data_IF_309396848189
#
_entry.id   IF_309396848189
#
_cell.length_a   1.000
_cell.length_b   1.000
_cell.length_c   1.000
_cell.angle_alpha   90.00
_cell.angle_beta   90.00
_cell.angle_gamma   90.00
#
_symmetry.space_group_name_H-M   'P 1'
#
loop_
_entity.id
_entity.type
_entity.pdbx_description
1 polymer ?
#
# COMPACT_ATOMS: atom_id res chain seq x y z
N UNK A 1 17.41 3.55 -1.96
CA UNK A 1 16.98 2.70 -2.50
C UNK A 1 15.10 2.46 -2.39
N UNK A 2 14.65 2.24 -3.71
CA UNK A 2 13.08 1.70 -3.58
C UNK A 2 13.12 0.11 -4.11
N UNK A 3 12.26 -0.20 -3.65
CA UNK A 3 11.51 -1.40 -3.49
C UNK A 3 10.37 -1.37 -4.46
N UNK A 4 9.77 -2.24 -5.27
CA UNK A 4 8.45 -2.92 -6.02
C UNK A 4 8.30 -4.15 -5.95
N UNK A 5 7.68 -4.86 -4.98
CA UNK A 5 7.27 -6.64 -5.01
C UNK A 5 5.98 -6.48 -4.89
N UNK A 6 6.05 -7.48 -5.72
CA UNK A 6 4.98 -8.09 -6.76
C UNK A 6 4.89 -9.96 -5.97
N UNK A 7 3.57 -10.01 -6.31
CA UNK A 7 3.78 -11.46 -5.97
C UNK A 7 2.33 -12.36 -6.94
N UNK A 8 3.03 -13.83 -7.26
CA UNK A 8 2.44 -14.36 -7.99
C UNK A 8 2.91 -15.91 -8.14
N UNK A 9 2.65 -16.57 -9.55
CA UNK A 9 3.02 -18.27 -9.76
C UNK A 9 3.49 -18.40 -10.74
N UNK A 10 3.97 -16.97 -11.93
CA UNK A 10 4.32 -17.22 -12.81
C UNK A 10 5.68 -17.14 -13.28
N UNK A 11 6.40 -18.09 -12.66
CA UNK A 11 8.38 -17.93 -12.46
C UNK A 11 8.55 -17.71 -14.14
N UNK A 12 8.16 -18.73 -14.98
CA UNK A 12 9.07 -18.16 -16.19
C UNK A 12 8.70 -16.67 -16.97
N UNK A 13 7.74 -16.45 -16.81
CA UNK A 13 7.49 -14.62 -17.53
C UNK A 13 8.34 -14.06 -16.37
N UNK A 14 8.46 -14.03 -14.94
CA UNK A 14 9.31 -13.32 -14.20
C UNK A 14 10.65 -13.60 -14.56
N UNK A 15 11.55 -14.42 -15.08
CA UNK A 15 12.66 -15.04 -15.42
C UNK A 15 13.01 -14.70 -16.85
N UNK A 16 12.21 -15.11 -17.83
CA UNK A 16 11.89 -14.50 -18.85
C UNK A 16 12.67 -12.99 -19.44
N UNK A 17 11.40 -12.06 -18.70
CA UNK A 17 11.44 -10.97 -18.68
C UNK A 17 12.95 -10.24 -17.51
N UNK A 18 13.13 -10.98 -17.13
CA UNK A 18 14.22 -10.11 -16.47
C UNK A 18 15.77 -10.63 -16.85
N UNK A 19 15.74 -11.62 -17.61
CA UNK A 19 17.17 -12.33 -18.89
C UNK A 19 17.22 -11.38 -20.00
N UNK A 20 15.76 -10.94 -20.94
CA UNK A 20 15.94 -10.93 -21.60
C UNK A 20 16.22 -9.58 -22.62
N UNK A 21 16.10 -8.87 -21.26
CA UNK A 21 16.95 -7.52 -21.09
C UNK A 21 18.80 -6.96 -21.21
N UNK A 22 19.02 -6.57 -22.96
CA UNK A 22 20.18 -6.29 -23.16
C UNK A 22 21.40 -6.06 -22.34
N UNK A 23 21.20 -5.49 -21.11
CA UNK A 23 22.38 -5.32 -19.86
C UNK A 23 21.90 -5.92 -19.02
N UNK A 24 21.64 -7.38 -19.02
CA UNK A 24 21.36 -8.24 -17.47
C UNK A 24 22.43 -9.01 -17.23
N UNK A 25 22.97 -8.83 -15.73
CA UNK A 25 24.08 -9.72 -15.18
C UNK A 25 23.19 -10.73 -14.37
N UNK A 26 23.28 -11.60 -13.78
CA UNK A 26 23.07 -12.56 -12.90
C UNK A 26 23.56 -12.17 -11.96
N UNK A 27 23.68 -12.14 -10.51
CA UNK A 27 25.06 -11.03 -10.09
C UNK A 27 24.90 -12.95 -8.51
N UNK A 28 23.72 -13.20 -8.13
CA UNK A 28 23.82 -14.53 -7.30
C UNK A 28 22.48 -15.08 -7.47
N UNK A 29 22.12 -16.22 -7.36
CA UNK A 29 21.91 -17.75 -7.56
C UNK A 29 21.57 -18.74 -6.23
N UNK A 30 20.39 -19.00 -5.87
CA UNK A 30 20.38 -20.59 -4.84
C UNK A 30 19.26 -20.99 -6.06
N UNK A 31 19.25 -21.23 -7.02
CA UNK A 31 19.00 -21.98 -8.05
C UNK A 31 19.48 -23.02 -8.81
N UNK A 32 18.90 -24.09 -9.20
CA UNK A 32 19.87 -25.36 -10.13
C UNK A 32 19.61 -25.10 -11.44
N UNK A 33 20.28 -25.17 -12.19
CA UNK A 33 20.44 -24.66 -13.78
C UNK A 33 20.75 -23.67 -14.59
N UNK A 34 21.37 -23.55 -15.47
CA UNK A 34 21.49 -22.46 -16.44
C UNK A 34 20.50 -22.27 -17.27
N UNK A 35 19.33 -22.41 -17.76
CA UNK A 35 18.62 -21.96 -19.01
C UNK A 35 17.64 -21.80 -17.52
N UNK A 36 16.68 -21.17 -18.21
CA UNK A 36 15.23 -20.54 -17.66
C UNK A 36 14.29 -21.38 -17.21
N UNK A 37 14.04 -22.63 -18.62
CA UNK A 37 13.33 -23.71 -18.07
C UNK A 37 14.26 -24.48 -16.48
N UNK A 38 15.24 -24.68 -16.64
CA UNK A 38 15.75 -25.64 -15.60
C UNK A 38 15.38 -24.46 -14.37
N UNK A 39 15.60 -23.18 -14.43
CA UNK A 39 15.63 -22.96 -13.22
C UNK A 39 14.02 -22.36 -12.40
N UNK A 40 13.21 -22.65 -13.82
CA UNK A 40 11.97 -22.32 -13.43
C UNK A 40 11.60 -23.98 -12.51
N UNK A 41 12.18 -25.16 -12.98
CA UNK A 41 11.92 -26.23 -12.71
C UNK A 41 12.07 -25.99 -11.20
N UNK A 42 13.58 -25.71 -10.84
CA UNK A 42 14.02 -25.84 -9.45
C UNK A 42 13.12 -24.68 -8.38
N UNK A 43 12.16 -24.30 -9.01
CA UNK A 43 11.32 -23.48 -7.83
C UNK A 43 9.75 -24.06 -7.69
N UNK A 44 9.57 -24.91 -8.89
CA UNK A 44 8.31 -25.73 -9.30
C UNK A 44 8.54 -26.41 -8.00
N UNK A 45 9.68 -27.60 -8.20
CA UNK A 45 10.09 -28.74 -7.12
C UNK A 45 9.70 -28.52 -5.35
N UNK A 46 9.98 -27.05 -5.24
CA UNK A 46 9.60 -26.70 -3.78
C UNK A 46 8.59 -26.34 -3.75
N UNK A 47 7.60 -25.49 -4.70
CA UNK A 47 6.43 -25.05 -4.83
C UNK A 47 5.62 -26.73 -5.24
N UNK A 48 5.92 -27.63 -5.50
CA UNK A 48 5.16 -28.98 -5.06
C UNK A 48 5.09 -29.40 -3.70
N UNK A 49 6.10 -29.45 -2.57
CA UNK A 49 5.95 -29.20 -1.92
C UNK A 49 4.72 -28.88 -0.57
N UNK A 50 4.03 -27.55 -1.37
CA UNK A 50 2.98 -27.29 -0.91
C UNK A 50 2.38 -26.47 -2.02
N UNK A 51 1.82 -27.45 -2.52
CA UNK A 51 1.00 -26.58 -3.95
C UNK A 51 -0.64 -26.42 -3.41
N UNK A 52 -0.95 -26.08 -2.34
CA UNK A 52 -1.98 -25.11 -1.68
C UNK A 52 -1.97 -23.69 -1.68
N UNK A 53 -0.56 -23.27 -1.82
CA UNK A 53 0.16 -21.57 -2.18
C UNK A 53 0.04 -21.65 -4.00
N UNK A 54 -1.15 -20.32 -3.64
CA UNK A 54 -1.46 -20.06 -4.87
C UNK A 54 -1.05 -18.72 -5.49
N UNK A 55 0.15 -18.43 -4.66
CA UNK A 55 1.23 -17.56 -4.73
C UNK A 55 2.82 -17.13 -4.34
N UNK A 56 3.32 -18.64 -5.19
CA UNK A 56 4.85 -19.07 -4.59
C UNK A 56 5.48 -18.26 -4.52
N UNK A 57 5.38 -17.36 -5.72
CA UNK A 57 6.66 -16.43 -5.82
C UNK A 57 6.90 -14.94 -5.55
N UNK A 58 7.70 -14.56 -4.97
CA UNK A 58 7.97 -13.54 -4.19
C UNK A 58 9.40 -12.76 -5.58
N UNK A 59 8.47 -11.66 -5.93
CA UNK A 59 9.60 -11.13 -7.10
C UNK A 59 9.99 -9.29 -6.26
N UNK A 60 10.97 -8.78 -6.32
CA UNK A 60 11.36 -7.77 -5.92
C UNK A 60 11.74 -6.85 -6.43
N UNK A 61 11.61 -5.68 -7.04
CA UNK A 61 12.85 -5.09 -7.91
C UNK A 61 13.43 -4.05 -7.03
N UNK A 62 14.67 -3.77 -6.66
CA UNK A 62 15.67 -2.98 -5.79
C UNK A 62 16.32 -1.92 -6.23
N UNK A 63 16.31 -0.61 -6.53
CA UNK A 63 16.42 0.19 -7.61
C UNK A 63 17.42 1.46 -6.74
N UNK A 64 17.97 2.08 -6.95
CA UNK A 64 19.41 2.66 -6.20
C UNK A 64 19.16 3.79 -6.19
N UNK A 65 19.17 5.11 -5.93
CA UNK A 65 18.73 6.74 -6.15
C UNK A 65 20.11 6.83 -7.31
N UNK A 66 19.97 7.90 -8.39
CA UNK A 66 20.17 8.38 -9.59
C UNK A 66 21.91 8.50 -9.02
N UNK A 67 22.39 8.95 -7.52
CA UNK A 67 23.32 9.40 -7.44
C UNK A 67 24.27 8.35 -7.49
N UNK A 68 23.75 7.18 -6.51
CA UNK A 68 24.62 6.07 -5.82
C UNK A 68 25.09 5.13 -6.51
N UNK A 69 26.06 4.73 -6.93
CA UNK A 69 26.87 3.58 -7.85
C UNK A 69 27.72 2.52 -6.60
N UNK A 70 27.09 1.34 -7.19
CA UNK A 70 27.72 0.19 -6.22
C UNK A 70 28.08 -0.91 -6.96
N UNK A 71 29.33 -1.13 -6.53
CA UNK A 71 29.93 -2.43 -7.14
C UNK A 71 29.37 -3.94 -7.17
N UNK A 72 29.52 -4.68 -7.74
CA UNK A 72 28.50 -5.83 -8.05
C UNK A 72 28.96 -6.91 -7.03
N UNK A 73 29.97 -6.66 -5.89
CA UNK A 73 30.23 -7.39 -5.08
C UNK A 73 29.10 -6.94 -4.02
N UNK A 74 29.38 -5.06 -3.65
CA UNK A 74 28.45 -4.84 -2.95
C UNK A 74 27.15 -5.10 -2.71
N UNK A 75 26.66 -5.19 -4.25
CA UNK A 75 25.10 -5.65 -4.59
C UNK A 75 25.38 -6.86 -4.05
N UNK A 76 26.09 -8.13 -4.50
CA UNK A 76 25.59 -9.54 -3.77
C UNK A 76 25.20 -9.21 -2.17
N UNK A 77 26.35 -8.63 -1.27
CA UNK A 77 26.14 -7.99 -0.13
C UNK A 77 24.70 -7.94 0.23
N UNK A 78 24.02 -7.14 -0.07
CA UNK A 78 23.24 -6.14 0.08
C UNK A 78 22.32 -7.32 -0.37
N UNK A 79 21.97 -7.66 -1.30
CA UNK A 79 20.78 -8.50 -1.86
C UNK A 79 20.61 -9.78 -0.74
N UNK A 80 22.09 -10.69 -0.46
CA UNK A 80 21.99 -11.43 0.98
C UNK A 80 21.73 -11.28 1.56
N UNK A 81 21.88 -9.80 2.53
CA UNK A 81 21.14 -9.16 3.52
C UNK A 81 19.64 -8.58 3.33
N UNK A 82 19.33 -8.10 2.05
CA UNK A 82 17.88 -8.08 2.47
C UNK A 82 17.17 -9.66 2.69
N UNK A 83 17.44 -10.51 1.52
CA UNK A 83 16.91 -11.85 1.71
C UNK A 83 16.89 -12.44 2.83
N UNK A 84 18.12 -12.30 3.89
CA UNK A 84 17.91 -12.98 5.22
C UNK A 84 16.91 -11.83 6.19
N UNK A 85 16.82 -10.83 6.29
CA UNK A 85 15.88 -10.14 6.94
C UNK A 85 14.60 -10.22 6.85
N UNK A 86 14.35 -10.41 5.25
CA UNK A 86 13.16 -10.61 4.88
C UNK A 86 12.15 -11.60 5.42
N UNK A 87 13.90 -13.36 5.26
CA UNK A 87 12.67 -14.19 5.36
C UNK A 87 12.94 -15.09 4.60
N UNK A 88 13.48 -14.63 3.47
CA UNK A 88 13.95 -15.94 2.53
C UNK A 88 15.40 -16.40 2.42
N UNK A 89 16.21 -16.69 3.57
CA UNK A 89 17.50 -16.87 3.31
C UNK A 89 17.67 -18.54 3.31
N UNK A 90 16.46 -19.06 3.58
CA UNK A 90 16.19 -20.30 2.75
C UNK A 90 15.38 -21.23 1.91
N UNK A 91 14.92 -19.85 1.00
CA UNK A 91 14.21 -20.30 -0.14
C UNK A 91 15.27 -20.02 -1.16
N UNK A 92 14.73 -20.98 -2.27
CA UNK A 92 15.51 -20.96 -3.57
C UNK A 92 15.21 -19.23 -4.24
N UNK A 93 16.45 -18.33 -4.92
CA UNK A 93 16.24 -17.08 -5.41
C UNK A 93 17.33 -17.27 -6.43
N UNK A 94 17.23 -15.86 -7.34
CA UNK A 94 18.16 -15.79 -7.97
C UNK A 94 17.93 -14.08 -8.33
N UNK A 95 19.08 -13.25 -8.69
CA UNK A 95 19.16 -12.13 -8.28
C UNK A 95 19.81 -11.36 -9.56
N UNK A 96 18.82 -10.50 -10.39
CA UNK A 96 19.59 -10.19 -11.78
C UNK A 96 19.54 -8.86 -11.69
N UNK A 97 20.98 -7.80 -11.98
CA UNK A 97 21.05 -7.04 -12.33
C UNK A 97 20.96 -6.37 -13.20
N UNK A 98 20.52 -5.06 -13.87
CA UNK A 98 19.80 -4.41 -14.90
C UNK A 98 20.70 -3.01 -14.80
N UNK A 99 20.76 -2.67 -15.91
CA UNK A 99 21.52 -1.24 -15.93
C UNK A 99 21.30 -0.37 -16.95
N UNK A 100 19.88 -1.02 -17.33
CA UNK A 100 19.29 -0.33 -18.92
C UNK A 100 18.74 0.99 -18.71
N UNK A 101 18.47 1.37 -17.49
CA UNK A 101 17.71 2.30 -16.75
C UNK A 101 18.68 3.10 -16.43
N UNK A 102 17.88 5.05 -16.23
CA UNK A 102 18.87 5.65 -15.63
C UNK A 102 19.21 5.29 -14.14
N UNK A 103 18.80 4.43 -13.83
CA UNK A 103 18.92 4.14 -12.17
C UNK A 103 19.33 2.50 -11.97
N UNK A 104 20.59 2.32 -11.62
CA UNK A 104 21.16 0.33 -11.21
C UNK A 104 20.00 0.12 -10.23
N UNK A 105 19.56 -0.91 -10.58
CA UNK A 105 18.35 -1.76 -9.89
C UNK A 105 18.57 -3.21 -10.41
N UNK A 106 18.18 -4.36 -9.20
CA UNK A 106 18.25 -5.67 -9.24
C UNK A 106 17.18 -6.15 -9.04
N UNK A 107 17.05 -7.08 -9.81
CA UNK A 107 15.57 -8.24 -9.82
C UNK A 107 15.73 -9.11 -8.95
N UNK A 108 15.05 -9.18 -7.95
CA UNK A 108 15.04 -10.05 -7.07
C UNK A 108 13.94 -11.37 -7.23
N UNK A 109 13.80 -12.57 -7.98
CA UNK A 109 13.10 -13.41 -8.07
C UNK A 109 13.13 -14.69 -7.06
N UNK A 110 12.14 -14.90 -6.24
CA UNK A 110 12.44 -16.09 -4.96
C UNK A 110 11.27 -16.97 -4.91
N UNK A 111 10.82 -18.03 -4.32
CA UNK A 111 9.86 -18.85 -3.70
C UNK A 111 9.96 -18.12 -2.59
N UNK A 112 8.76 -18.06 -2.47
CA UNK A 112 8.23 -18.03 -0.67
C UNK A 112 8.05 -19.11 0.30
N UNK A 113 8.53 -20.42 -0.56
CA UNK A 113 8.23 -21.75 -0.05
C UNK A 113 10.16 -22.07 0.31
N UNK A 114 10.25 -22.50 1.21
CA UNK A 114 11.69 -22.91 1.90
C UNK A 114 12.13 -24.39 0.91
N UNK A 115 13.08 -24.92 1.00
CA UNK A 115 13.73 -25.63 1.06
C UNK A 115 13.33 -27.05 1.76
N UNK A 116 12.25 -26.86 2.91
CA UNK A 116 11.74 -27.44 3.87
C UNK A 116 10.61 -27.63 3.47
N UNK A 117 9.98 -26.76 2.79
CA UNK A 117 8.32 -26.86 2.50
C UNK A 117 7.66 -25.52 3.15
N UNK A 118 8.65 -25.00 4.48
CA UNK A 118 7.95 -23.78 4.73
C UNK A 118 7.77 -22.66 3.97
N UNK A 119 6.54 -22.01 4.64
CA UNK A 119 5.98 -20.68 4.04
C UNK A 119 6.49 -19.46 4.60
N UNK A 120 7.20 -18.87 3.61
CA UNK A 120 7.55 -17.42 4.02
C UNK A 120 5.93 -16.31 4.29
N UNK A 121 5.90 -15.84 4.77
CA UNK A 121 4.16 -14.87 5.01
C UNK A 121 4.81 -13.91 4.00
N UNK A 122 3.99 -13.36 3.48
CA UNK A 122 3.48 -12.07 3.14
C UNK A 122 3.01 -10.89 3.58
N UNK A 123 2.21 -11.12 4.77
CA UNK A 123 2.16 -10.03 6.29
C UNK A 123 2.97 -8.79 6.40
N UNK A 124 2.71 -7.91 5.51
CA UNK A 124 3.18 -6.81 6.10
C UNK A 124 4.70 -6.62 5.56
N UNK A 125 5.12 -7.57 4.29
CA UNK A 125 6.24 -7.52 3.56
C UNK A 125 6.68 -6.11 3.34
N UNK A 126 5.95 -5.22 2.07
CA UNK A 126 6.14 -4.33 2.27
C UNK A 126 6.86 -2.81 2.98
N UNK A 127 6.20 -2.68 4.62
CA UNK A 127 6.54 -2.29 5.44
C UNK A 127 7.80 -3.06 6.02
N UNK A 128 8.01 -4.14 5.99
CA UNK A 128 9.51 -4.82 6.43
C UNK A 128 10.47 -4.57 5.45
N UNK A 129 10.27 -4.47 4.24
CA UNK A 129 11.24 -4.54 3.25
C UNK A 129 11.32 -2.54 3.26
N UNK A 130 10.50 -1.90 3.27
CA UNK A 130 10.93 -0.79 3.72
C UNK A 130 12.17 -0.39 4.50
N UNK A 131 11.78 -0.82 6.26
CA UNK A 131 12.67 -0.90 6.45
C UNK A 131 13.80 -1.42 6.98
N UNK A 132 13.96 -2.50 5.96
CA UNK A 132 15.19 -3.46 5.62
C UNK A 132 16.32 -2.43 4.73
N UNK A 133 15.52 -1.58 3.78
CA UNK A 133 16.58 -1.03 2.73
C UNK A 133 16.21 0.29 3.55
N UNK A 134 15.94 0.87 4.44
CA UNK A 134 16.50 2.15 5.95
C UNK A 134 18.18 1.41 6.21
N UNK A 135 17.88 0.21 7.08
CA UNK A 135 18.80 -0.30 7.35
C UNK A 135 20.12 -0.61 6.49
N UNK A 136 19.69 -1.00 5.67
CA UNK A 136 20.97 -1.44 4.02
C UNK A 136 21.29 -0.12 3.96
N UNK A 137 20.90 0.75 3.67
CA UNK A 137 21.14 2.12 3.28
C UNK A 137 22.60 3.16 4.00
N UNK A 138 21.90 2.97 5.31
CA UNK A 138 22.58 3.45 6.73
C UNK A 138 24.26 2.61 6.42
N UNK A 139 23.95 1.28 6.22
CA UNK A 139 25.22 0.70 6.81
C UNK A 139 26.37 0.61 5.49
N UNK A 140 24.96 1.06 4.11
CA UNK A 140 26.11 1.23 3.32
C UNK A 140 26.46 2.11 2.38
N UNK A 141 25.63 3.17 2.98
CA UNK A 141 26.58 4.52 2.94
C UNK A 141 25.64 5.08 1.79
N UNK A 142 24.44 4.61 1.64
CA UNK A 142 23.97 5.09 -0.12
C UNK A 142 22.36 6.28 0.81
N UNK A 143 22.19 6.62 -0.35
CA UNK A 143 21.24 8.26 -0.30
C UNK A 143 20.02 7.73 -0.10
N UNK A 144 19.51 7.82 1.21
CA UNK A 144 18.22 7.10 1.42
C UNK A 144 16.95 7.79 0.59
N UNK A 145 16.31 6.66 -0.29
CA UNK A 145 15.05 7.23 -0.89
C UNK A 145 14.12 7.44 -0.28
N UNK A 146 13.26 8.34 -0.31
CA UNK A 146 12.03 8.47 1.29
C UNK A 146 10.82 7.79 0.47
N UNK A 147 10.35 7.01 1.54
CA UNK A 147 8.90 6.03 1.57
C UNK A 147 8.01 6.55 0.72
N UNK A 148 7.00 5.76 0.60
CA UNK A 148 5.89 6.69 -0.53
C UNK A 148 5.14 7.39 0.51
N UNK A 149 5.12 7.19 1.56
CA UNK A 149 4.66 8.15 2.71
C UNK A 149 5.08 9.28 2.76
N UNK A 150 6.19 9.24 2.63
CA UNK A 150 7.13 10.78 2.76
C UNK A 150 7.46 11.36 1.37
N UNK A 151 7.24 10.60 0.11
CA UNK A 151 7.11 11.30 -0.97
C UNK A 151 6.05 11.67 -0.99
N UNK A 152 5.81 12.74 -0.75
CA UNK A 152 4.58 13.72 -0.70
C UNK A 152 4.42 14.27 -2.10
N UNK A 153 5.22 14.32 -2.93
CA UNK A 153 5.50 14.94 -4.50
C UNK A 153 5.28 13.52 -5.27
N UNK A 154 4.89 13.80 -6.61
CA UNK A 154 4.75 12.84 -7.43
C UNK A 154 5.72 12.96 -8.28
N UNK A 155 6.84 11.98 -8.94
CA UNK A 155 7.74 11.91 -9.82
C UNK A 155 7.02 12.19 -10.89
N UNK A 156 7.80 12.65 -12.05
CA UNK A 156 7.03 12.85 -13.17
C UNK A 156 7.03 11.43 -14.34
N UNK A 157 5.87 10.76 -14.74
CA UNK A 157 5.94 9.88 -15.45
C UNK A 157 6.78 9.69 -16.42
N UNK A 158 7.37 8.66 -17.30
CA UNK A 158 7.86 8.38 -18.10
C UNK A 158 7.94 8.69 -19.43
N UNK A 159 6.19 9.34 -19.79
CA UNK A 159 5.95 10.29 -20.90
C UNK A 159 6.16 11.52 -20.39
N UNK A 160 6.11 12.04 -19.91
CA UNK A 160 6.64 13.41 -19.42
C UNK A 160 8.00 14.26 -19.12
N UNK A 161 9.27 13.37 -18.68
CA UNK A 161 10.48 13.17 -19.11
C UNK A 161 11.07 13.08 -20.53
N UNK A 162 10.36 11.60 -21.32
CA UNK A 162 10.41 11.79 -23.03
C UNK A 162 10.03 13.26 -23.72
N UNK A 163 9.13 13.91 -23.23
CA UNK A 163 8.89 15.42 -23.84
C UNK A 163 8.90 16.25 -23.18
N UNK A 164 10.47 15.88 -22.02
CA UNK A 164 11.18 17.16 -21.30
C UNK A 164 10.17 18.06 -20.35
N UNK A 165 9.02 17.58 -19.89
CA UNK A 165 8.23 18.15 -19.34
C UNK A 165 8.64 18.36 -17.34
N UNK A 166 9.13 17.31 -17.30
CA UNK A 166 9.99 17.34 -16.05
C UNK A 166 10.10 18.33 -15.02
N UNK A 167 11.13 19.63 -15.98
CA UNK A 167 11.45 20.80 -15.23
C UNK A 167 9.74 21.43 -14.72
N UNK A 168 8.82 21.60 -16.19
CA UNK A 168 7.85 22.01 -15.93
C UNK A 168 6.81 21.64 -14.44
N UNK A 169 6.88 20.27 -14.63
CA UNK A 169 6.34 19.74 -13.13
C UNK A 169 7.20 20.37 -12.25
N UNK A 170 8.52 20.05 -11.79
CA UNK A 170 9.03 20.64 -10.81
C UNK A 170 8.86 21.53 -10.71
N UNK A 171 9.21 23.09 -11.68
CA UNK A 171 8.64 24.92 -11.47
C UNK A 171 7.43 24.77 -10.65
N UNK A 172 6.67 24.09 -11.32
CA UNK A 172 4.79 23.84 -10.77
C UNK A 172 5.02 23.35 -9.26
N UNK A 173 5.61 22.24 -8.87
CA UNK A 173 5.40 22.12 -7.22
C UNK A 173 6.22 22.67 -6.63
N UNK A 174 7.01 23.28 -6.97
CA UNK A 174 7.76 24.42 -5.99
C UNK A 174 7.16 25.69 -6.18
N UNK A 175 6.80 25.80 -7.17
CA UNK A 175 5.85 27.50 -7.13
C UNK A 175 4.51 27.33 -6.20
N UNK A 176 3.64 26.09 -6.00
CA UNK A 176 2.71 25.57 -5.63
C UNK A 176 3.45 26.19 -4.06
N UNK A 177 4.19 25.08 -3.89
CA UNK A 177 4.29 24.93 -2.17
C UNK A 177 4.93 26.20 -1.95
N UNK A 178 5.50 27.42 -1.94
CA UNK A 178 6.60 27.78 -1.74
C UNK A 178 5.51 28.82 -1.43
N UNK A 179 4.72 29.44 -2.55
CA UNK A 179 3.02 30.12 -1.94
C UNK A 179 2.06 29.61 -1.11
N UNK A 180 2.07 28.65 -0.68
CA UNK A 180 1.54 27.69 -0.13
C UNK A 180 1.81 28.04 1.14
N UNK A 181 3.31 27.97 1.54
CA UNK A 181 4.08 27.99 3.14
C UNK A 181 3.94 29.93 3.60
N UNK A 182 3.78 30.04 2.51
CA UNK A 182 3.69 31.85 2.43
C UNK A 182 2.36 31.90 3.14
N UNK A 183 1.17 31.50 2.37
CA UNK A 183 0.18 31.78 3.00
C UNK A 183 -0.62 31.11 4.08
N UNK A 184 -1.55 32.32 4.72
CA UNK A 184 -1.83 31.48 6.33
C UNK A 184 -3.41 30.38 5.82
N UNK A 185 -3.77 30.47 4.49
CA UNK A 185 -5.18 29.64 3.91
C UNK A 185 -5.34 29.32 2.76
N UNK A 186 -6.11 28.39 2.25
CA UNK A 186 -6.51 28.01 1.03
C UNK A 186 -6.89 29.56 0.43
N UNK A 187 -8.13 30.22 0.56
CA UNK A 187 -8.29 31.56 0.01
C UNK A 187 -6.68 32.33 -0.55
N UNK A 188 -6.02 32.58 0.17
CA UNK A 188 -5.27 33.39 0.30
C UNK A 188 -4.21 32.63 -0.63
N UNK A 189 -3.52 31.12 -0.27
CA UNK A 189 -3.16 31.23 -1.59
C UNK A 189 -3.17 30.96 -2.97
N UNK A 190 -4.84 30.54 -3.29
CA UNK A 190 -5.54 31.04 -4.56
C UNK A 190 -5.32 32.53 -4.79
N UNK A 191 -5.16 33.45 -3.96
CA UNK A 191 -4.57 34.60 -4.65
C UNK A 191 -3.79 34.98 -4.91
N UNK A 192 -2.42 34.30 -3.92
CA UNK A 192 -1.10 34.75 -4.17
C UNK A 192 -0.98 33.83 -5.46
N UNK A 193 -1.41 32.72 -6.02
CA UNK A 193 -0.68 32.05 -7.03
C UNK A 193 -1.61 32.44 -8.23
N UNK A 194 -2.88 33.49 -8.18
CA UNK A 194 -3.06 33.74 -9.74
C UNK A 194 -1.88 35.13 -9.95
N UNK A 195 -1.65 36.01 -8.56
CA UNK A 195 -0.46 36.89 -8.93
C UNK A 195 0.67 36.69 -9.89
N UNK A 196 0.87 35.50 -9.39
CA UNK A 196 2.08 34.54 -9.85
C UNK A 196 1.31 33.72 -11.65
N UNK A 197 0.04 34.11 -11.93
CA UNK A 197 -0.63 33.57 -12.85
C UNK A 197 -0.63 32.26 -13.18
N UNK A 198 -0.58 31.79 -12.35
CA UNK A 198 -1.36 30.21 -11.95
C UNK A 198 -2.96 30.35 -11.36
N UNK A 199 -3.57 29.68 -12.18
CA UNK A 199 -5.21 29.65 -12.11
C UNK A 199 -5.64 28.59 -11.04
N UNK A 200 -5.83 28.75 -10.24
CA UNK A 200 -6.55 27.17 -9.34
C UNK A 200 -7.70 27.22 -9.71
N UNK A 201 -8.26 25.55 -9.86
CA UNK A 201 -9.73 25.70 -9.96
C UNK A 201 -10.46 24.44 -9.31
N UNK A 202 -11.33 24.48 -8.56
CA UNK A 202 -12.05 23.39 -8.16
C UNK A 202 -12.70 22.35 -9.12
N UNK A 203 -12.23 21.38 -9.10
CA UNK A 203 -13.09 20.32 -10.38
C UNK A 203 -13.31 19.06 -9.11
N UNK A 204 -14.46 18.24 -9.62
CA UNK A 204 -15.00 17.35 -8.87
C UNK A 204 -13.87 15.99 -8.59
N UNK A 205 -12.47 16.12 -9.35
CA UNK A 205 -11.53 15.55 -9.44
C UNK A 205 -10.11 15.93 -8.16
N UNK A 206 -10.66 17.61 -7.69
CA UNK A 206 -9.85 17.94 -6.86
C UNK A 206 -9.42 19.20 -7.35
N UNK A 207 -8.16 19.96 -6.82
CA UNK A 207 -7.56 21.38 -7.27
C UNK A 207 -7.27 20.71 -8.50
N UNK A 208 -7.04 21.93 -9.46
CA UNK A 208 -6.39 21.98 -10.42
C UNK A 208 -5.68 23.07 -10.89
N UNK A 209 -4.73 23.52 -10.82
CA UNK A 209 -3.55 24.24 -11.30
C UNK A 209 -3.20 24.66 -12.14
N UNK A 210 -3.59 25.77 -13.64
CA UNK A 210 -3.47 25.78 -14.53
C UNK A 210 -2.61 27.13 -14.69
N UNK A 211 -1.51 26.89 -15.76
CA UNK A 211 -0.52 28.08 -15.56
C UNK A 211 -0.99 28.30 -17.39
N UNK A 212 -0.69 29.22 -17.86
CA UNK A 212 -0.85 29.82 -19.52
C UNK A 212 0.33 30.32 -19.40
N UNK A 213 1.46 29.72 -20.27
CA UNK A 213 2.56 29.44 -21.30
C UNK A 213 2.55 30.35 -22.64
N UNK A 214 2.51 31.49 -22.70
CA UNK A 214 2.76 31.77 -24.24
C UNK A 214 3.56 31.01 -25.21
N UNK A 215 4.45 30.39 -24.74
CA UNK A 215 5.48 29.94 -25.07
C UNK A 215 5.96 28.29 -25.50
N UNK A 216 4.38 27.38 -24.81
CA UNK A 216 4.60 25.96 -24.85
C UNK A 216 3.56 25.77 -25.88
N UNK A 217 3.94 25.52 -27.63
CA UNK A 217 3.51 24.67 -28.04
C UNK A 217 3.29 23.66 -28.67
N UNK A 218 2.29 22.78 -28.64
CA UNK A 218 2.69 21.68 -29.63
C UNK A 218 3.07 21.77 -31.06
N UNK A 219 3.74 20.88 -31.55
CA UNK A 219 4.34 20.14 -32.92
C UNK A 219 2.92 21.13 -34.17
N UNK A 220 2.12 21.22 -33.82
CA UNK A 220 1.04 21.42 -34.57
C UNK A 220 0.41 23.38 -34.42
N UNK A 221 1.69 24.53 -33.13
CA UNK A 221 0.82 25.27 -33.37
C UNK A 221 0.06 25.64 -32.09
N UNK A 222 -0.21 24.87 -31.54
CA UNK A 222 -1.61 24.82 -30.42
C UNK A 222 -0.89 25.32 -29.12
N UNK A 223 -1.36 26.34 -28.28
CA UNK A 223 -1.27 26.56 -27.01
C UNK A 223 -1.60 25.50 -26.05
N UNK A 224 -0.69 25.22 -25.70
CA UNK A 224 -0.59 23.52 -24.53
C UNK A 224 -0.93 24.53 -23.01
N UNK A 225 -2.55 24.32 -22.51
CA UNK A 225 -2.69 24.85 -21.35
C UNK A 225 -2.05 23.75 -20.68
N UNK A 226 -1.08 24.19 -19.40
CA UNK A 226 -0.38 23.41 -18.82
C UNK A 226 -0.71 23.34 -17.71
N UNK A 227 -1.79 22.09 -17.58
CA UNK A 227 -2.84 22.25 -15.66
C UNK A 227 -2.33 20.91 -15.34
N UNK A 228 -2.22 20.81 -14.32
CA UNK A 228 -1.70 19.75 -13.16
C UNK A 228 -2.83 19.57 -11.90
N UNK A 229 -3.81 18.31 -11.95
CA UNK A 229 -4.11 18.12 -10.66
C UNK A 229 -3.28 17.92 -10.06
N UNK A 230 -3.93 18.33 -8.25
CA UNK A 230 -2.92 18.46 -7.62
C UNK A 230 -2.97 16.75 -6.60
N UNK A 231 -3.67 15.93 -7.43
CA UNK A 231 -3.15 14.66 -7.30
C UNK A 231 -2.02 14.63 -8.44
N UNK A 232 -1.87 14.62 -9.09
CA UNK A 232 -1.16 14.41 -10.12
C UNK A 232 0.75 15.16 -10.06
N UNK A 233 0.58 16.49 -9.12
CA UNK A 233 1.40 16.88 -9.07
C UNK A 233 2.02 16.46 -7.28
N UNK A 234 0.89 15.31 -6.68
CA UNK A 234 1.35 15.14 -5.70
C UNK A 234 0.57 15.08 -4.04
N UNK A 235 0.68 13.74 -3.69
CA UNK A 235 -0.71 14.10 -2.09
C UNK A 235 -0.28 15.65 -1.31
N UNK A 236 0.71 16.41 -1.52
CA UNK A 236 0.55 17.31 -0.64
C UNK A 236 -0.23 18.45 -1.53
N UNK A 237 -0.03 18.42 -2.70
CA UNK A 237 -0.88 19.56 -3.46
C UNK A 237 -2.31 19.50 -4.18
N UNK A 238 -2.66 18.32 -3.09
CA UNK A 238 -4.28 17.72 -2.82
C UNK A 238 -5.04 19.43 -1.87
N UNK A 239 -5.99 19.20 -1.89
CA UNK A 239 -6.76 20.29 -0.69
C UNK A 239 -6.03 19.38 0.30
N UNK A 240 -6.91 18.30 0.73
CA UNK A 240 -6.33 17.92 2.07
C UNK A 240 -5.08 17.76 2.37
N UNK A 241 -3.97 17.88 1.38
CA UNK A 241 -2.76 18.14 1.42
C UNK A 241 -2.33 19.34 1.99
N UNK A 242 -2.70 20.44 1.44
CA UNK A 242 -2.54 21.64 1.52
C UNK A 242 -2.83 22.03 2.96
N UNK A 243 -3.94 21.85 3.66
CA UNK A 243 -4.80 22.53 4.70
C UNK A 243 -3.59 21.26 5.53
N UNK A 244 -3.04 20.31 5.32
CA UNK A 244 -2.54 19.00 6.20
C UNK A 244 -1.19 19.58 6.53
N UNK A 245 -0.29 20.21 5.47
CA UNK A 245 1.08 20.00 5.09
C UNK A 245 1.48 21.69 4.92
N UNK A 246 0.82 22.07 4.13
CA UNK A 246 1.89 23.46 3.83
C UNK A 246 0.81 24.61 4.25
N UNK A 247 -0.50 24.71 4.66
CA UNK A 247 -1.35 25.95 5.22
C UNK A 247 -1.24 25.94 6.38
N UNK A 248 -1.21 24.72 7.39
CA UNK A 248 -1.44 24.90 9.14
C UNK A 248 -0.71 25.92 9.90
N UNK A 249 -1.08 26.79 10.20
CA UNK A 249 0.06 27.88 11.03
C UNK A 249 0.05 27.44 12.36
N UNK A 250 -0.26 25.73 12.76
CA UNK A 250 0.72 25.33 13.90
C UNK A 250 1.45 24.72 13.73
N UNK A 251 2.51 25.06 14.63
CA UNK A 251 3.90 23.95 15.13
C UNK A 251 4.35 22.48 14.30
N UNK A 252 4.38 23.02 13.79
CA UNK A 252 4.68 21.43 12.31
C UNK A 252 4.94 21.92 11.94
N UNK A 253 5.99 23.20 11.66
CA UNK A 253 7.53 23.39 10.86
C UNK A 253 8.44 22.56 11.41
N UNK A 254 8.49 22.06 13.11
CA UNK A 254 9.56 21.30 13.65
C UNK A 254 8.67 20.17 12.79
N UNK A 255 7.33 19.34 12.63
CA UNK A 255 7.60 18.62 12.14
C UNK A 255 7.80 18.15 10.32
N UNK A 256 7.66 19.25 9.10
CA UNK A 256 8.23 19.64 8.37
C UNK A 256 9.58 19.63 8.63
N UNK A 257 10.59 20.30 9.30
CA UNK A 257 12.02 20.29 9.33
C UNK A 257 12.49 19.28 9.92
N UNK A 258 11.37 18.44 11.26
CA UNK A 258 11.82 17.14 11.43
C UNK A 258 12.30 16.05 10.45
N UNK A 259 11.41 15.71 9.10
CA UNK A 259 11.30 15.39 8.50
C UNK A 259 12.43 15.60 7.14
N UNK A 260 12.85 16.70 7.35
CA UNK A 260 13.60 16.79 6.21
C UNK A 260 15.18 16.53 6.84
N UNK A 261 15.13 16.85 8.35
CA UNK A 261 16.59 16.95 9.09
C UNK A 261 16.56 16.14 9.86
N UNK A 262 15.87 15.30 10.21
CA UNK A 262 15.89 13.84 11.11
C UNK A 262 16.64 12.57 10.38
N UNK A 263 17.55 12.46 9.78
CA UNK A 263 18.67 11.50 9.77
C UNK A 263 19.07 10.75 10.94
N UNK A 264 18.55 11.58 12.32
CA UNK A 264 19.65 11.02 13.24
C UNK A 264 18.61 10.30 14.38
N UNK A 265 17.80 11.01 14.38
CA UNK A 265 16.59 10.38 15.50
C UNK A 265 15.39 9.88 15.30
N UNK A 266 15.44 8.27 15.60
CA UNK A 266 14.23 7.73 15.08
C UNK A 266 13.06 8.17 16.74
N UNK A 267 12.44 8.93 16.37
CA UNK A 267 11.14 9.25 16.79
C UNK A 267 10.23 8.35 15.85
N UNK A 268 10.15 6.91 16.36
CA UNK A 268 8.97 6.28 15.54
C UNK A 268 7.68 6.88 16.42
N UNK A 269 6.95 7.41 15.26
CA UNK A 269 5.49 7.64 15.69
C UNK A 269 5.20 6.20 15.61
N UNK A 270 4.49 5.93 16.95
CA UNK A 270 4.38 4.55 17.57
C UNK A 270 2.93 3.83 16.60
N UNK A 271 3.69 3.36 15.76
CA UNK A 271 2.25 2.84 14.70
C UNK A 271 2.24 2.02 15.57
N UNK A 272 1.01 1.50 15.28
CA UNK A 272 0.12 0.32 16.18
C UNK A 272 0.64 -0.62 15.25
N UNK A 273 0.78 -2.12 16.17
CA UNK A 273 0.99 -3.10 15.73
C UNK A 273 -0.53 -4.03 15.26
N UNK A 274 -0.92 -4.73 14.33
CA UNK A 274 -2.08 -5.05 14.26
C UNK A 274 -2.88 -5.53 15.59
N UNK A 275 -2.05 -6.70 15.88
CA UNK A 275 -2.16 -6.63 17.72
C UNK A 275 -3.09 -5.53 18.47
N UNK A 276 -1.81 -4.78 18.59
CA UNK A 276 -1.51 -3.57 19.42
C UNK A 276 -2.90 -2.78 18.92
N UNK A 277 -2.92 -2.33 17.77
CA UNK A 277 -4.52 -1.69 17.17
C UNK A 277 -5.72 -2.05 17.88
N UNK A 278 -6.19 -3.87 17.34
CA UNK A 278 -6.74 -4.37 17.55
C UNK A 278 -7.02 -4.67 19.02
N UNK A 279 -6.30 -4.74 19.95
CA UNK A 279 -6.51 -4.52 21.68
C UNK A 279 -6.81 -3.50 22.16
N UNK A 280 -6.67 -1.99 21.46
CA UNK A 280 -6.68 -1.12 21.85
C UNK A 280 -8.27 -0.64 21.36
N UNK A 281 -8.65 -1.07 19.76
CA UNK A 281 -9.90 -0.99 19.20
C UNK A 281 -10.47 -1.73 20.03
N UNK A 282 -10.73 -2.77 20.65
CA UNK A 282 -11.54 -3.58 21.63
C UNK A 282 -11.75 -2.71 23.00
N UNK A 283 -10.80 -2.06 23.55
CA UNK A 283 -10.68 -1.11 24.92
C UNK A 283 -11.39 -0.54 25.00
N UNK A 284 -10.90 0.86 23.48
CA UNK A 284 -11.88 2.01 23.58
C UNK A 284 -13.09 1.60 23.05
N UNK A 285 -13.55 0.66 22.16
CA UNK A 285 -15.22 0.05 21.93
C UNK A 285 -15.75 -0.60 23.18
N UNK A 286 -15.24 -0.83 24.20
CA UNK A 286 -15.83 -1.52 25.51
C UNK A 286 -16.44 -0.10 26.24
N UNK A 287 -15.90 1.25 26.14
CA UNK A 287 -16.50 2.30 26.94
C UNK A 287 -17.09 3.18 25.74
N UNK A 288 -17.59 3.03 24.20
CA UNK A 288 -17.95 3.37 23.50
C UNK A 288 -19.23 3.02 22.59
N UNK A 289 -20.52 3.77 22.54
CA UNK A 289 -21.77 3.35 21.88
C UNK A 289 -21.34 2.91 20.13
N UNK A 290 -20.38 3.50 20.15
CA UNK A 290 -20.11 3.38 18.79
C UNK A 290 -18.65 3.83 18.07
N UNK A 291 -17.93 3.64 16.55
CA UNK A 291 -17.13 3.94 15.95
C UNK A 291 -16.41 5.40 15.99
N UNK A 292 -17.39 6.41 16.39
CA UNK A 292 -17.12 7.64 16.35
C UNK A 292 -16.88 8.33 17.76
N UNK A 293 -17.52 7.71 18.98
CA UNK A 293 -17.33 8.04 19.90
C UNK A 293 -16.22 7.19 20.56
N UNK A 294 -15.90 5.88 19.92
CA UNK A 294 -14.86 5.28 19.62
C UNK A 294 -13.32 6.14 19.45
N UNK A 295 -13.56 6.70 18.14
CA UNK A 295 -12.63 7.56 18.02
C UNK A 295 -12.50 8.53 18.94
N UNK A 296 -13.48 9.33 19.45
CA UNK A 296 -13.17 10.58 20.36
C UNK A 296 -12.73 10.11 21.34
N UNK A 297 -12.74 8.91 21.96
CA UNK A 297 -12.26 8.54 23.12
C UNK A 297 -10.65 8.33 23.11
N UNK A 298 -10.50 7.71 21.98
CA UNK A 298 -8.96 7.72 20.89
C UNK A 298 -7.96 8.95 21.31
N UNK A 299 -9.18 9.78 20.99
CA UNK A 299 -8.14 11.70 20.40
C UNK A 299 -8.25 12.06 21.93
N UNK A 300 -9.24 11.53 22.27
CA UNK A 300 -8.72 12.46 24.08
C UNK A 300 -7.85 11.70 24.74
N UNK A 301 -7.32 10.20 24.41
CA UNK A 301 -6.04 10.01 24.93
C UNK A 301 -4.93 10.39 23.91
N UNK A 302 -5.10 10.91 23.41
CA UNK A 302 -3.68 11.36 22.94
C UNK A 302 -3.24 10.96 21.12
N UNK A 303 -4.34 9.92 20.75
CA UNK A 303 -3.92 9.12 19.91
C UNK A 303 -4.10 10.39 17.94
N UNK A 304 -3.51 10.27 17.14
CA UNK A 304 -3.81 10.89 16.23
C UNK A 304 -4.22 9.99 15.42
N UNK A 305 -4.84 10.94 13.88
CA UNK A 305 -6.24 10.39 13.24
C UNK A 305 -5.61 9.56 12.45
N UNK A 306 -4.45 9.28 12.16
CA UNK A 306 -4.14 7.71 11.42
C UNK A 306 -3.72 6.74 12.27
N UNK A 307 -3.64 6.55 13.53
CA UNK A 307 -3.42 5.68 14.40
C UNK A 307 -4.79 5.47 14.70
N UNK A 308 -5.96 6.10 14.85
CA UNK A 308 -7.02 6.35 15.14
C UNK A 308 -7.87 5.00 14.00
N UNK A 309 -7.86 5.58 12.32
CA UNK A 309 -7.66 5.33 11.31
C UNK A 309 -7.76 3.74 11.32
N UNK A 310 -5.99 3.89 11.98
CA UNK A 310 -5.77 2.23 11.76
C UNK A 310 -6.47 1.58 12.64
N UNK A 311 -6.88 1.57 14.01
CA UNK A 311 -7.58 0.83 15.09
C UNK A 311 -9.20 0.42 14.52
N UNK A 312 -9.86 1.82 14.17
CA UNK A 312 -11.09 1.40 13.60
C UNK A 312 -10.98 0.71 12.64
N UNK A 313 -10.26 0.62 11.52
CA UNK A 313 -10.11 -0.43 10.83
C UNK A 313 -10.00 -1.96 11.38
N UNK A 314 -10.34 -2.83 12.50
CA UNK A 314 -9.74 -3.54 13.07
C UNK A 314 -11.33 -3.69 13.68
N UNK A 315 -12.51 -3.55 13.22
CA UNK A 315 -14.02 -3.01 13.35
C UNK A 315 -13.84 -4.43 12.27
N UNK A 316 -15.13 -5.27 12.67
CA UNK A 316 -16.07 -5.94 12.21
C UNK A 316 -16.79 -5.33 11.53
N UNK A 317 -17.07 -4.11 11.81
CA UNK A 317 -18.16 -3.03 10.68
C UNK A 317 -17.05 -2.81 9.16
N UNK A 318 -16.07 -2.23 9.60
CA UNK A 318 -14.65 -1.85 8.50
C UNK A 318 -15.18 -3.63 7.52
N UNK A 319 -14.48 -4.71 8.13
CA UNK A 319 -14.40 -6.23 7.64
C UNK A 319 -15.85 -6.12 6.72
N UNK A 320 -17.08 -5.73 7.23
CA UNK A 320 -18.32 -6.12 6.39
C UNK A 320 -18.23 -5.57 5.54
N UNK A 321 -17.88 -3.88 5.52
CA UNK A 321 -18.28 -2.77 4.15
C UNK A 321 -17.61 -3.08 3.10
N UNK A 322 -15.76 -3.61 3.43
CA UNK A 322 -14.91 -3.90 2.84
C UNK A 322 -15.06 -4.96 2.03
N UNK A 323 -16.04 -6.17 2.84
CA UNK A 323 -16.43 -7.39 2.05
C UNK A 323 -17.33 -7.44 0.67
N UNK A 324 -18.38 -6.56 1.51
CA UNK A 324 -19.96 -6.06 0.39
C UNK A 324 -19.62 -4.88 -0.77
N UNK A 325 -18.95 -4.08 -0.37
CA UNK A 325 -18.70 -3.21 -1.04
C UNK A 325 -17.56 -2.86 -2.05
N UNK A 326 -16.27 -2.27 -1.63
CA UNK A 326 -15.02 -2.16 -1.79
C UNK A 326 -14.27 -1.65 -0.95
N UNK A 327 -13.06 -2.16 -0.53
CA UNK A 327 -12.04 -1.42 0.53
C UNK A 327 -12.15 0.21 0.40
N UNK A 328 -12.33 1.15 -0.70
CA UNK A 328 -12.17 1.90 -0.83
C UNK A 328 -13.19 2.73 0.03
N UNK A 329 -14.34 2.54 -0.45
CA UNK A 329 -15.86 2.90 0.31
C UNK A 329 -15.74 2.89 2.11
N UNK A 330 -15.30 2.09 2.70
CA UNK A 330 -14.74 1.74 3.60
C UNK A 330 -13.98 2.10 4.35
N UNK A 331 -12.71 2.44 3.60
CA UNK A 331 -11.87 3.38 4.20
C UNK A 331 -12.21 4.76 4.59
N UNK A 332 -13.06 5.60 3.90
CA UNK A 332 -13.99 6.55 3.48
C UNK A 332 -15.37 6.57 4.58
N UNK A 333 -15.85 6.11 4.76
CA UNK A 333 -16.90 5.27 5.59
C UNK A 333 -15.83 5.61 7.50
N UNK A 334 -14.39 5.29 7.24
CA UNK A 334 -14.13 5.52 8.67
C UNK A 334 -13.59 6.95 8.99
N UNK A 335 -13.51 7.64 7.55
CA UNK A 335 -13.60 8.90 7.69
C UNK A 335 -14.42 9.86 8.38
N UNK A 336 -15.18 9.91 7.67
CA UNK A 336 -17.01 10.26 8.29
C UNK A 336 -17.03 9.24 9.75
N UNK A 337 -16.74 8.67 10.00
CA UNK A 337 -17.01 8.06 11.49
C UNK A 337 -15.69 8.99 12.55
N UNK A 338 -14.23 8.83 12.39
CA UNK A 338 -13.48 9.70 12.66
C UNK A 338 -14.17 11.52 12.72
N UNK A 339 -14.89 12.05 11.83
CA UNK A 339 -14.40 13.45 11.64
C UNK A 339 -16.13 13.47 12.46
N UNK A 340 -16.88 12.67 12.91
CA UNK A 340 -18.16 13.02 13.44
C UNK A 340 -18.05 12.88 14.29
N UNK A 341 -16.94 12.12 15.14
CA UNK A 341 -16.35 11.79 16.66
C UNK A 341 -15.42 12.88 17.24
N UNK A 342 -14.17 13.72 16.54
CA UNK A 342 -13.46 14.10 16.76
C UNK A 342 -13.51 15.88 16.49
N UNK A 343 -15.37 16.37 15.97
CA UNK A 343 -15.35 17.38 15.68
C UNK A 343 -14.15 17.52 14.43
N UNK A 344 -13.78 17.02 13.88
CA UNK A 344 -12.70 17.27 12.80
C UNK A 344 -13.62 17.59 11.53
N UNK A 345 -13.13 19.08 10.94
CA UNK A 345 -13.91 19.74 9.94
C UNK A 345 -12.88 20.10 8.67
N UNK A 346 -12.13 19.09 8.16
CA UNK A 346 -11.45 19.02 7.07
C UNK A 346 -12.68 19.53 6.12
N UNK A 347 -11.84 20.45 5.04
CA UNK A 347 -12.64 20.95 4.00
C UNK A 347 -12.96 19.47 2.55
N UNK A 348 -14.24 19.52 2.16
CA UNK A 348 -14.01 18.28 1.51
C UNK A 348 -14.78 17.21 2.64
N UNK A 349 -14.62 16.91 3.49
CA UNK A 349 -15.49 16.66 4.19
C UNK A 349 -16.76 16.54 4.40
N UNK A 350 -17.56 17.53 4.04
CA UNK A 350 -18.98 17.21 3.72
C UNK A 350 -19.34 16.47 2.30
N UNK A 351 -17.92 16.77 1.54
CA UNK A 351 -18.38 15.94 0.38
C UNK A 351 -17.92 14.52 0.12
N UNK A 352 -17.34 14.34 1.09
CA UNK A 352 -17.37 12.87 1.73
C UNK A 352 -18.41 12.20 2.19
N UNK A 353 -18.97 12.89 3.83
CA UNK A 353 -20.10 12.38 3.91
C UNK A 353 -21.02 12.21 3.13
N UNK A 354 -21.60 12.84 2.43
CA UNK A 354 -22.21 13.43 0.89
C UNK A 354 -22.45 11.65 -0.11
N UNK A 355 -21.08 11.64 -0.03
CA UNK A 355 -20.40 10.46 -1.40
C UNK A 355 -20.94 9.14 -0.23
N UNK A 356 -20.74 9.26 0.79
CA UNK A 356 -20.77 8.21 1.50
C UNK A 356 -22.11 7.85 1.81
N UNK A 357 -22.80 8.86 1.94
CA UNK A 357 -24.22 9.02 2.20
C UNK A 357 -25.09 8.39 1.51
N UNK A 358 -24.61 8.57 0.04
CA UNK A 358 -25.27 8.42 -1.36
C UNK A 358 -25.51 7.11 -1.57
N UNK A 359 -24.02 6.31 -1.83
CA UNK A 359 -23.36 5.11 -1.90
C UNK A 359 -24.47 4.42 -1.24
N UNK A 360 -24.55 4.47 0.22
CA UNK A 360 -25.22 3.51 1.32
C UNK A 360 -26.41 3.54 0.86
N UNK A 361 -27.14 4.53 -0.15
CA UNK A 361 -28.52 4.79 -0.08
C UNK A 361 -28.97 3.88 -1.42
N UNK A 362 -27.83 4.38 -2.04
CA UNK A 362 -28.02 3.53 -3.70
C UNK A 362 -28.19 1.90 -3.89
N UNK A 363 -27.56 1.70 -2.39
CA UNK A 363 -26.96 0.22 -2.12
C UNK A 363 -28.41 -0.43 -1.75
N UNK A 364 -29.25 0.67 -1.13
CA UNK A 364 -30.26 -0.16 -0.05
C UNK A 364 -29.76 -0.73 1.37
N UNK A 365 -28.82 -0.39 1.60
CA UNK A 365 -28.04 -0.92 3.05
C UNK A 365 -27.97 0.29 4.31
N UNK A 366 -28.69 1.50 4.19
CA UNK A 366 -29.53 2.47 4.79
C UNK A 366 -30.21 1.62 6.09
N UNK A 367 -30.98 1.08 4.92
CA UNK A 367 -32.14 0.73 6.26
C UNK A 367 -31.54 -1.13 6.94
N UNK A 368 -30.86 -2.04 5.82
CA UNK A 368 -30.42 -2.85 6.52
C UNK A 368 -29.36 -2.74 8.05
N UNK A 369 -28.57 -1.54 7.54
CA UNK A 369 -27.20 -1.74 8.57
C UNK A 369 -28.22 -1.19 10.18
N UNK A 370 -29.21 -0.60 9.81
CA UNK A 370 -30.50 0.25 10.83
C UNK A 370 -30.53 -1.59 11.59
N UNK A 371 -31.08 -2.34 10.64
CA UNK A 371 -31.90 -3.46 11.11
C UNK A 371 -31.28 -4.50 12.40
N UNK A 372 -29.38 -4.26 11.51
CA UNK A 372 -28.52 -4.96 12.47
C UNK A 372 -27.56 -4.14 13.26
N UNK A 373 -28.16 -2.85 13.87
CA UNK A 373 -28.06 -1.92 14.86
C UNK A 373 -26.53 -1.29 14.31
N UNK A 374 -26.50 -1.30 13.21
CA UNK A 374 -25.40 -0.47 12.23
C UNK A 374 -25.49 0.87 11.87
N UNK A 375 -24.81 2.10 11.94
CA UNK A 375 -25.23 3.21 11.46
C UNK A 375 -24.48 4.14 10.94
N UNK A 376 -24.54 4.83 9.94
CA UNK A 376 -23.45 5.16 8.96
C UNK A 376 -23.24 7.00 10.08
N UNK A 377 -24.21 6.74 10.72
CA UNK A 377 -24.40 8.92 11.36
C UNK A 377 -23.98 7.94 12.53
N UNK A 378 -24.28 6.87 13.42
CA UNK A 378 -23.94 6.39 15.01
C UNK A 378 -23.76 4.87 14.98
N UNK A 379 -22.15 4.81 14.07
CA UNK A 379 -21.91 3.47 14.25
C UNK A 379 -21.73 2.15 15.30
N UNK A 380 -22.57 2.09 16.25
CA UNK A 380 -23.08 1.16 17.11
C UNK A 380 -23.23 -0.20 16.36
N UNK A 381 -22.77 -1.25 17.00
CA UNK A 381 -22.66 -2.04 17.79
C UNK A 381 -21.95 -3.29 18.08
N UNK A 382 -21.32 -3.80 18.17
CA UNK A 382 -20.06 -5.30 18.52
C UNK A 382 -21.37 -6.51 18.16
N UNK A 383 -20.78 -6.79 17.38
CA UNK A 383 -20.80 -8.70 16.77
C UNK A 383 -20.00 -8.98 18.09
N UNK A 384 -21.09 -9.97 18.97
CA UNK A 384 -20.56 -10.92 20.26
C UNK A 384 -19.34 -11.26 20.35
N UNK A 385 -18.38 -10.28 20.82
CA UNK A 385 -16.97 -10.73 20.90
C UNK A 385 -16.93 -12.23 21.75
N UNK A 386 -16.26 -13.00 21.30
CA UNK A 386 -15.74 -14.00 22.63
C UNK A 386 -15.19 -13.76 23.51
N UNK A 387 -15.86 -13.35 24.69
CA UNK A 387 -15.15 -12.92 26.01
C UNK A 387 -13.63 -13.03 26.32
N UNK A 388 -12.78 -12.07 26.81
CA UNK A 388 -11.20 -12.65 27.03
C UNK A 388 -11.47 -14.10 27.64
N UNK A 389 -12.40 -14.62 28.22
CA UNK A 389 -12.57 -16.44 29.20
C UNK A 389 -12.62 -17.08 27.90
N UNK A 390 -13.24 -16.80 26.66
CA UNK A 390 -13.59 -17.65 25.46
C UNK A 390 -12.46 -17.85 24.83
N UNK A 391 -11.17 -17.08 24.33
CA UNK A 391 -9.92 -16.54 23.96
C UNK A 391 -9.18 -17.44 24.82
N UNK A 392 -8.95 -17.58 25.85
CA UNK A 392 -8.35 -17.85 26.96
C UNK A 392 -9.05 -19.53 27.00
N UNK A 393 -10.01 -19.93 27.10
CA UNK A 393 -10.51 -21.44 26.88
C UNK A 393 -10.22 -21.87 25.13
N UNK A 394 -10.44 -21.21 24.17
CA UNK A 394 -10.00 -21.64 22.76
C UNK A 394 -8.52 -21.73 22.73
N UNK A 395 -7.52 -20.93 23.81
CA UNK A 395 -6.03 -21.24 23.59
C UNK A 395 -5.89 -22.62 24.39
N UNK A 396 -6.52 -23.06 25.55
CA UNK A 396 -6.61 -24.04 26.18
C UNK A 396 -7.22 -25.46 25.49
N UNK A 397 -8.45 -25.42 25.16
CA UNK A 397 -8.69 -26.38 23.86
C UNK A 397 -7.97 -26.61 22.73
N UNK A 398 -7.56 -26.04 22.38
CA UNK A 398 -6.70 -26.22 21.59
C UNK A 398 -4.98 -26.45 21.73
N UNK A 399 -4.64 -26.71 22.47
CA UNK A 399 -3.76 -27.49 23.88
C UNK A 399 -4.31 -28.85 24.03
N UNK A 400 -5.10 -29.15 23.74
CA UNK A 400 -5.96 -30.66 24.20
C UNK A 400 -6.05 -31.64 23.15
N UNK A 401 -6.37 -31.49 21.56
CA UNK A 401 -6.70 -32.06 20.88
C UNK A 401 -5.12 -32.76 20.01
N UNK A 402 -4.38 -32.69 20.34
CA UNK A 402 -3.04 -33.36 19.64
C UNK A 402 -2.63 -34.84 20.08
N UNK A 403 -3.63 -35.36 21.03
CA UNK A 403 -3.10 -36.81 21.37
C UNK A 403 -4.60 -37.62 21.48
N UNK A 404 -4.59 -37.85 20.30
CA UNK A 404 -5.26 -39.57 19.98
C UNK A 404 -5.01 -40.12 18.61
N UNK A 405 -4.42 -41.21 19.28
CA UNK A 405 -3.53 -42.55 18.23
C UNK A 405 -4.77 -43.21 17.96
N UNK A 406 -4.99 -44.38 16.85
CA UNK A 406 -6.13 -44.85 16.49
C UNK A 406 -6.51 -46.06 16.81
N UNK A 407 -7.96 -46.26 16.32
CA UNK A 407 -8.02 -47.83 15.96
C UNK A 407 -9.01 -47.95 15.10
N UNK A 408 -8.89 -49.38 14.73
CA UNK A 408 -9.07 -49.88 13.68
C UNK A 408 -10.74 -50.49 13.36
N UNK A 409 -10.91 -50.75 12.36
CA UNK A 409 -11.92 -51.77 11.96
C UNK A 409 -13.44 -51.40 11.35
N UNK A 410 -13.50 -51.54 9.89
CA UNK A 410 -13.92 -52.69 9.32
C UNK A 410 -14.93 -52.09 8.19
N UNK A 411 -14.70 -52.30 6.74
CA UNK A 411 -15.83 -52.13 5.63
C UNK A 411 -16.82 -52.81 5.57
N UNK A 412 -18.02 -52.98 5.23
CA UNK A 412 -17.73 -53.74 3.43
C UNK A 412 -18.72 -52.94 2.39
N UNK A 413 -18.05 -52.72 1.13
CA UNK A 413 -18.20 -52.71 -0.33
C UNK A 413 -20.05 -52.96 -0.50
N UNK A 414 -20.59 -52.07 -1.58
CA UNK A 414 -20.72 -52.42 -2.81
C UNK A 414 -21.90 -51.65 -3.24
N UNK A 415 -22.62 -51.03 -4.56
CA UNK A 415 -21.57 -50.38 -5.55
C UNK A 415 -22.22 -49.31 -6.38
N UNK A 416 -21.50 -48.86 -7.48
CA UNK A 416 -21.84 -47.68 -8.33
C UNK A 416 -22.81 -48.23 -9.47
N UNK A 417 -23.52 -47.08 -10.47
CA UNK A 417 -23.25 -46.96 -11.42
C UNK A 417 -23.27 -45.67 -12.09
N UNK A 418 -22.62 -45.67 -12.84
CA UNK A 418 -22.55 -44.49 -14.56
C UNK A 418 -23.31 -43.39 -14.53
N UNK A 419 -22.95 -42.44 -14.75
CA UNK A 419 -23.16 -41.60 -15.72
C UNK A 419 -22.68 -40.21 -16.15
N UNK A 420 -21.76 -40.44 -17.50
CA UNK A 420 -20.92 -39.34 -17.91
C UNK A 420 -22.12 -39.01 -19.08
N UNK A 421 -21.32 -37.50 -19.71
CA UNK A 421 -21.14 -36.56 -19.32
C UNK A 421 -21.72 -35.07 -19.77
N UNK A 422 -22.41 -34.81 -19.22
CA UNK A 422 -23.05 -33.07 -20.04
C UNK A 422 -22.06 -32.24 -19.95
N UNK A 423 -21.95 -30.92 -21.11
CA UNK A 423 -21.27 -29.90 -21.20
C UNK A 423 -22.24 -29.13 -20.81
N UNK A 424 -21.39 -28.00 -19.69
CA UNK A 424 -21.62 -26.55 -19.37
C UNK A 424 -20.54 -25.75 -19.99
N UNK A 425 -20.90 -25.36 -20.73
CA UNK A 425 -20.37 -24.15 -20.94
C UNK A 425 -19.49 -22.76 -20.36
N UNK A 426 -18.83 -23.08 -19.92
CA UNK A 426 -17.88 -22.15 -18.88
C UNK A 426 -18.51 -20.08 -20.14
N UNK A 427 -18.71 -19.58 -19.35
CA UNK A 427 -18.77 -18.38 -19.91
C UNK A 427 -18.13 -17.40 -18.95
N UNK A 428 -17.45 -16.58 -19.25
CA UNK A 428 -16.02 -15.48 -19.05
C UNK A 428 -16.73 -15.25 -17.86
N UNK A 429 -15.39 -15.01 -16.73
CA UNK A 429 -15.46 -13.90 -15.82
C UNK A 429 -14.76 -12.94 -16.68
N UNK A 430 -14.89 -11.50 -16.80
CA UNK A 430 -14.46 -10.16 -17.15
C UNK A 430 -13.26 -10.10 -15.95
N UNK A 431 -11.96 -10.36 -16.87
CA UNK A 431 -10.96 -10.04 -15.63
C UNK A 431 -10.30 -8.25 -15.87
N UNK A 432 -10.80 -7.83 -15.71
CA UNK A 432 -10.25 -6.42 -16.33
C UNK A 432 -9.73 -5.87 -15.73
N UNK A 433 -8.09 -6.58 -15.36
CA UNK A 433 -6.70 -5.71 -14.00
C UNK A 433 -5.96 -6.00 -15.04
N UNK A 434 -5.36 -5.10 -16.34
CA UNK A 434 -4.14 -4.76 -16.85
C UNK A 434 -3.93 -3.63 -16.39
N UNK A 435 -2.94 -3.21 -15.14
CA UNK A 435 -2.35 -2.57 -15.32
C UNK A 435 -0.85 -2.75 -16.01
N UNK A 436 -0.64 -2.02 -17.47
CA UNK A 436 0.29 -1.73 -18.15
C UNK A 436 1.55 -1.27 -17.70
N UNK A 437 2.22 -1.67 -17.74
CA UNK A 437 3.72 -1.09 -17.95
C UNK A 437 4.19 -0.95 -19.51
N UNK A 438 3.75 0.36 -20.19
CA UNK A 438 4.30 0.88 -20.72
C UNK A 438 4.81 2.36 -21.36
#
# INVERSE_FOLDING_TARGET
MLSNIVKGSHFFQALQYAKDKKQSLVLIKKVSGRTVKQQVNSFEQVWDKRRRVQRPMFHVSLSLHHDDVVSAVTWRKIIRRYLREMGYKNCPYIAIRHSDCLHDHVHIIASRITHAGELVSDSWDYLKSQNVLRRIEADFELTPCPSSNECYERPPKIWEIQKNQQELRRWMQNMVRETAIQSANLPELVANLAQKQINVHFTPQGLRYEWRIDTYWDENGNAQPTSYTGSTLGKVFTEYGLKRYLLSHRSDSELLSATLFRAEDTVLSPWLTPDKAKRLYYQYSAQADNLSQTAQIAAQDGWNWDAIRFMLSQSQWFAYIKKKLVRDLALKALNVAISLGTDYTDPGMDYEKNYVQKAFANHGYRSYLRSIGLSITTATTVIETPTITELLLQQKTNEKEENIIPQSDEQPIIPNPQHQPQRSTISQPDNDYYFGLG
#
